data_IF_438170987427
#
_entry.id   IF_438170987427
#
_cell.length_a   1.000
_cell.length_b   1.000
_cell.length_c   1.000
_cell.angle_alpha   90.00
_cell.angle_beta   90.00
_cell.angle_gamma   90.00
#
_symmetry.space_group_name_H-M   'P 1'
#
loop_
_entity.id
_entity.type
_entity.pdbx_description
1 polymer ?
#
# COMPACT_ATOMS: atom_id res chain seq x y z
N UNK A 1 -9.90 -7.56 19.72
CA UNK A 1 -9.46 -8.28 18.10
C UNK A 1 -10.16 -7.22 17.23
N UNK A 2 -9.31 -6.26 16.07
CA UNK A 2 -10.62 -5.76 15.50
C UNK A 2 -10.11 -5.93 13.79
N UNK A 3 -10.58 -5.94 13.07
CA UNK A 3 -10.56 -6.38 11.96
C UNK A 3 -10.41 -5.14 11.32
N UNK A 4 -9.52 -5.29 9.81
CA UNK A 4 -9.54 -4.59 8.83
C UNK A 4 -9.33 -4.81 7.50
N UNK A 5 -9.99 -3.85 6.90
CA UNK A 5 -10.03 -3.87 4.87
C UNK A 5 -9.80 -2.53 4.66
N UNK A 6 -8.91 -2.30 3.41
CA UNK A 6 -8.30 -1.92 2.84
C UNK A 6 -8.84 -1.64 0.92
N UNK A 7 -8.83 -0.43 0.47
CA UNK A 7 -9.60 -0.56 -1.04
C UNK A 7 -9.44 1.05 -1.48
N UNK A 8 -10.13 1.83 -2.00
CA UNK A 8 -10.52 2.80 -2.86
C UNK A 8 -12.26 3.22 -3.26
N UNK A 9 -11.76 4.58 -3.00
CA UNK A 9 -13.68 5.31 -3.01
C UNK A 9 -12.81 6.36 -4.52
N UNK A 10 -13.84 6.10 -5.60
CA UNK A 10 -14.00 7.56 -6.44
C UNK A 10 -14.38 8.47 -6.60
N UNK A 11 -14.99 8.78 -5.24
CA UNK A 11 -15.32 10.25 -4.76
C UNK A 11 -15.46 11.48 -5.37
N UNK A 12 -13.67 11.92 -5.71
CA UNK A 12 -13.36 13.17 -6.80
C UNK A 12 -11.98 12.30 -7.05
N UNK A 13 -11.92 11.37 -7.55
CA UNK A 13 -10.30 10.95 -7.78
C UNK A 13 -10.59 9.43 -6.67
N UNK A 14 -9.26 8.55 -7.35
CA UNK A 14 -9.40 7.39 -6.63
C UNK A 14 -9.11 7.47 -5.11
N UNK A 15 -9.76 7.52 -4.17
CA UNK A 15 -9.06 7.27 -2.86
C UNK A 15 -9.17 6.18 -1.92
N UNK A 16 -7.44 6.02 -1.56
CA UNK A 16 -7.55 4.72 -0.41
C UNK A 16 -7.91 5.20 0.80
N UNK A 17 -8.77 4.23 1.13
CA UNK A 17 -9.94 3.91 2.02
C UNK A 17 -9.69 2.96 3.19
N UNK A 18 -9.74 2.80 4.37
CA UNK A 18 -10.18 1.38 5.37
C UNK A 18 -11.42 1.49 5.94
N UNK A 19 -11.81 0.53 6.53
CA UNK A 19 -12.55 -0.29 7.41
C UNK A 19 -12.16 -0.68 8.23
N UNK A 20 -12.90 -0.73 9.34
CA UNK A 20 -12.72 -1.26 10.78
C UNK A 20 -13.69 -1.94 11.49
N UNK A 21 -13.84 -3.00 11.89
CA UNK A 21 -14.58 -3.83 12.22
C UNK A 21 -14.53 -4.59 13.47
N UNK A 22 -15.35 -4.39 14.69
CA UNK A 22 -14.75 -5.07 15.92
C UNK A 22 -15.64 -6.69 15.73
N UNK A 23 -16.60 -7.17 14.91
CA UNK A 23 -17.53 -8.04 15.31
C UNK A 23 -17.63 -8.64 13.33
N UNK A 24 -16.85 -7.97 12.63
CA UNK A 24 -17.25 -8.36 11.13
C UNK A 24 -18.03 -8.68 10.35
N UNK A 25 -18.98 -7.61 11.05
CA UNK A 25 -20.42 -7.50 10.46
C UNK A 25 -20.79 -6.30 10.27
N UNK A 26 -20.40 -5.18 11.41
CA UNK A 26 -20.21 -4.05 11.53
C UNK A 26 -19.35 -3.28 10.94
N UNK A 27 -19.05 -2.48 10.06
CA UNK A 27 -17.36 -1.49 9.50
C UNK A 27 -18.16 -0.26 9.22
N UNK A 28 -17.12 0.75 9.66
CA UNK A 28 -16.61 1.83 10.29
C UNK A 28 -15.92 2.17 9.08
N UNK A 29 -16.49 3.03 8.09
CA UNK A 29 -15.09 3.52 6.99
C UNK A 29 -14.36 4.51 8.12
N UNK A 30 -12.82 4.45 7.64
CA UNK A 30 -11.79 5.45 7.60
C UNK A 30 -11.23 6.02 6.52
N UNK A 31 -11.44 7.63 6.68
CA UNK A 31 -10.64 8.58 5.83
C UNK A 31 -9.87 9.29 5.97
N UNK A 32 -8.77 9.79 5.47
CA UNK A 32 -8.56 11.06 6.11
C UNK A 32 -6.97 11.44 5.35
N UNK A 33 -7.04 12.74 5.12
CA UNK A 33 -5.24 13.35 4.80
C UNK A 33 -4.31 12.21 4.77
N UNK A 34 -4.16 11.78 5.72
CA UNK A 34 -2.69 10.64 5.79
C UNK A 34 -3.08 9.26 5.02
N UNK A 35 -4.15 9.15 4.65
CA UNK A 35 -4.42 7.95 3.64
C UNK A 35 -4.48 8.42 1.97
N UNK A 36 -4.78 9.60 2.00
CA UNK A 36 -4.52 11.00 0.82
C UNK A 36 -3.41 11.12 0.28
N UNK A 37 -3.41 11.99 -0.72
CA UNK A 37 -2.03 12.76 -1.32
C UNK A 37 -2.93 14.03 -2.34
N UNK A 38 -1.90 14.63 -2.97
CA UNK A 38 -1.95 14.93 -4.44
C UNK A 38 -2.68 13.64 -4.89
N UNK A 39 -3.52 13.42 -5.77
CA UNK A 39 -3.70 12.89 -7.14
C UNK A 39 -4.28 11.36 -6.49
N UNK A 40 -4.43 10.36 -7.01
CA UNK A 40 -5.43 9.00 -6.94
C UNK A 40 -4.10 8.18 -6.14
N UNK A 41 -4.81 7.16 -5.23
CA UNK A 41 -4.33 6.86 -4.36
C UNK A 41 -5.18 5.16 -4.31
N UNK A 42 -4.54 3.86 -4.47
CA UNK A 42 -5.33 2.45 -3.80
C UNK A 42 -4.59 1.71 -3.18
N UNK A 43 -4.92 0.71 -2.05
CA UNK A 43 -4.95 0.10 -1.33
C UNK A 43 -5.16 -1.45 -1.52
N UNK A 44 -3.94 -2.30 -2.01
CA UNK A 44 -4.89 -3.88 -2.93
C UNK A 44 -4.59 -4.73 -1.48
N UNK A 45 -4.09 -4.45 -0.58
CA UNK A 45 -3.65 -5.62 0.46
C UNK A 45 -2.94 -4.80 1.34
N UNK A 46 -3.51 -5.59 2.47
CA UNK A 46 -2.86 -4.90 4.20
C UNK A 46 -2.11 -6.61 4.90
N UNK A 47 -1.61 -6.76 5.46
CA UNK A 47 -1.10 -7.50 6.70
C UNK A 47 -1.16 -6.80 7.87
N UNK A 48 -0.69 -7.91 8.73
CA UNK A 48 -0.32 -7.60 10.32
C UNK A 48 1.02 -8.12 10.67
N UNK A 49 1.57 -7.30 10.92
CA UNK A 49 2.69 -7.68 11.39
C UNK A 49 2.71 -7.70 12.83
N UNK A 50 4.29 -7.96 13.75
CA UNK A 50 4.51 -7.99 14.84
C UNK A 50 3.84 -6.93 15.72
N UNK A 51 4.03 -5.52 15.63
CA UNK A 51 4.24 -4.42 16.01
C UNK A 51 3.25 -3.51 15.62
N UNK A 52 3.18 -3.84 13.93
CA UNK A 52 2.64 -2.70 12.54
C UNK A 52 1.64 -3.08 11.95
N UNK A 53 1.01 -3.01 10.95
CA UNK A 53 -0.20 -3.00 9.77
C UNK A 53 0.31 -2.08 8.86
N UNK A 54 0.28 -3.00 7.70
CA UNK A 54 0.97 -2.57 6.64
C UNK A 54 0.05 -3.07 5.24
N UNK A 55 -0.01 -1.78 4.70
CA UNK A 55 -1.06 -1.43 3.51
C UNK A 55 -0.63 -1.58 2.25
N UNK A 56 -0.24 -1.92 1.04
CA UNK A 56 0.01 -2.07 0.15
C UNK A 56 -1.08 -1.50 -1.32
N UNK A 57 -0.20 -0.71 -2.26
CA UNK A 57 -1.13 -0.70 -3.39
C UNK A 57 -0.37 0.41 -4.47
N UNK A 58 -0.89 1.19 -4.89
CA UNK A 58 -0.15 2.14 -5.85
C UNK A 58 -0.40 3.74 -5.83
N UNK A 59 -0.03 4.70 -6.13
CA UNK A 59 -0.52 6.25 -6.08
C UNK A 59 0.15 6.31 -7.43
N UNK A 60 -0.74 7.63 -7.83
CA UNK A 60 -0.21 8.04 -9.72
C UNK A 60 0.41 9.53 -9.09
N UNK A 61 1.37 9.86 -8.77
CA UNK A 61 1.97 10.78 -9.03
C UNK A 61 2.57 12.01 -9.95
N UNK A 62 1.41 11.57 -10.85
CA UNK A 62 1.35 12.58 -12.08
C UNK A 62 2.52 12.13 -13.15
N UNK A 63 3.12 10.87 -13.08
CA UNK A 63 4.11 10.38 -13.61
C UNK A 63 3.99 8.49 -14.85
N UNK A 64 2.71 8.20 -14.00
CA UNK A 64 2.23 6.83 -14.08
C UNK A 64 2.05 6.34 -12.77
N UNK A 65 1.44 4.92 -12.58
CA UNK A 65 0.85 4.12 -11.57
C UNK A 65 2.37 4.09 -10.82
N UNK A 66 2.60 4.85 -9.29
CA UNK A 66 4.30 4.23 -8.49
C UNK A 66 3.75 3.34 -7.08
N UNK A 67 4.62 2.20 -6.83
CA UNK A 67 4.16 0.98 -5.81
C UNK A 67 3.81 1.86 -4.90
N UNK A 68 3.04 2.31 -3.47
CA UNK A 68 3.03 2.47 -2.56
C UNK A 68 2.58 1.74 -1.40
N UNK A 69 3.45 2.32 0.17
CA UNK A 69 3.22 1.49 1.40
C UNK A 69 2.43 2.45 1.98
N UNK A 70 2.04 1.92 3.07
CA UNK A 70 1.48 2.74 4.21
C UNK A 70 1.20 1.75 5.24
N UNK A 71 1.62 2.52 6.60
CA UNK A 71 2.01 1.44 8.12
C UNK A 71 1.00 2.17 8.72
N UNK A 72 0.39 1.54 10.37
CA UNK A 72 -0.31 2.18 10.94
C UNK A 72 -0.16 1.32 12.04
N UNK A 73 -0.48 1.71 13.48
CA UNK A 73 0.09 0.95 14.46
C UNK A 73 -1.18 0.60 15.22
N UNK A 74 -2.40 0.94 14.48
CA UNK A 74 -3.87 0.73 15.18
C UNK A 74 -5.24 0.81 13.82
N UNK A 75 -4.94 0.70 12.55
CA UNK A 75 -5.70 0.88 11.74
C UNK A 75 -6.16 1.96 11.81
N UNK A 76 -6.66 2.70 12.55
CA UNK A 76 -7.37 4.49 12.75
C UNK A 76 -6.42 5.22 11.74
N UNK A 77 -5.35 5.16 12.53
CA UNK A 77 -3.94 6.45 11.49
C UNK A 77 -2.99 6.02 10.95
N UNK A 78 -2.92 6.20 9.51
CA UNK A 78 -2.09 5.72 8.41
C UNK A 78 -0.96 6.77 8.38
N UNK A 79 0.34 6.27 8.16
CA UNK A 79 1.50 6.98 7.55
C UNK A 79 1.85 5.99 6.24
N UNK A 80 1.70 7.11 5.11
CA UNK A 80 2.93 6.48 3.78
C UNK A 80 3.87 6.55 3.74
N UNK A 81 4.38 5.74 3.08
CA UNK A 81 6.04 5.88 2.97
C UNK A 81 6.48 6.68 2.39
N UNK A 82 7.69 7.59 2.60
CA UNK A 82 8.18 8.70 1.59
C UNK A 82 8.36 7.81 0.28
N UNK A 83 8.01 8.66 -0.69
CA UNK A 83 8.21 8.16 -2.22
C UNK A 83 9.58 8.03 -2.67
N UNK A 84 10.11 7.21 -3.29
CA UNK A 84 11.39 7.13 -3.90
C UNK A 84 11.35 6.01 -5.05
N UNK A 85 11.81 6.99 -6.19
CA UNK A 85 11.69 6.15 -7.41
C UNK A 85 12.44 4.78 -7.45
N UNK A 86 13.87 4.90 -6.83
CA UNK A 86 14.30 3.38 -7.11
C UNK A 86 14.21 2.51 -6.33
N UNK A 87 12.95 2.72 -5.41
CA UNK A 87 12.54 1.57 -4.63
C UNK A 87 10.96 1.47 -4.82
N UNK A 88 9.91 2.32 -5.14
CA UNK A 88 8.88 2.42 -5.35
C UNK A 88 8.19 3.01 -7.27
N UNK A 89 8.91 3.42 -7.46
CA UNK A 89 8.76 4.21 -8.98
C UNK A 89 9.82 3.91 -10.11
N UNK A 90 9.88 4.41 -10.91
CA UNK A 90 10.88 5.04 -11.74
C UNK A 90 10.07 5.48 -13.21
N UNK A 91 10.81 5.45 -14.58
CA UNK A 91 10.39 5.78 -15.59
C UNK A 91 8.46 5.11 -16.55
N UNK A 92 8.41 4.09 -15.07
CA UNK A 92 7.42 3.39 -15.93
C UNK A 92 6.31 2.62 -14.55
N UNK A 93 5.15 2.46 -14.74
CA UNK A 93 3.95 2.13 -13.99
C UNK A 93 4.61 0.85 -13.03
N UNK A 94 4.46 0.84 -11.75
CA UNK A 94 4.36 -0.15 -10.34
C UNK A 94 3.60 0.06 -10.08
N UNK A 95 3.41 -1.59 -9.02
CA UNK A 95 2.05 -1.35 -8.46
C UNK A 95 2.22 -2.69 -7.14
N UNK A 96 2.04 -2.80 -6.01
CA UNK A 96 1.86 -3.49 -4.83
C UNK A 96 0.53 -4.19 -5.15
N UNK A 97 0.39 -5.35 -5.32
CA UNK A 97 -0.84 -5.92 -5.41
C UNK A 97 -1.26 -7.31 -4.38
N UNK A 98 -0.45 -7.85 -3.61
CA UNK A 98 -0.66 -8.32 -2.43
C UNK A 98 0.87 -7.99 -1.11
N UNK A 99 0.68 -8.81 -0.10
CA UNK A 99 1.44 -8.31 1.06
C UNK A 99 1.45 -9.37 2.20
N UNK A 100 2.37 -9.96 2.54
CA UNK A 100 2.47 -11.10 4.04
C UNK A 100 3.54 -10.33 4.47
N UNK A 101 3.32 -10.68 5.85
CA UNK A 101 4.32 -10.70 7.15
C UNK A 101 5.06 -12.21 7.40
N UNK A 102 6.36 -12.40 7.27
CA UNK A 102 7.33 -13.54 7.55
C UNK A 102 8.72 -13.17 8.18
N UNK A 103 8.49 -13.51 9.39
CA UNK A 103 9.47 -13.28 10.16
C UNK A 103 10.35 -12.54 10.08
N UNK A 104 9.75 -11.16 10.63
CA UNK A 104 10.27 -9.69 10.82
C UNK A 104 10.36 -9.19 9.89
N UNK A 105 9.96 -9.69 8.49
CA UNK A 105 10.11 -9.06 7.08
C UNK A 105 8.48 -8.90 6.47
N UNK A 106 8.52 -7.71 5.73
CA UNK A 106 7.24 -7.62 4.98
C UNK A 106 7.53 -7.88 3.86
N UNK A 107 6.53 -8.65 3.13
CA UNK A 107 7.51 -8.94 1.74
C UNK A 107 5.84 -8.52 0.77
N UNK A 108 5.84 -7.65 0.07
CA UNK A 108 5.01 -7.29 -1.05
C UNK A 108 5.56 -7.79 -2.68
N UNK A 109 4.28 -8.12 -3.25
CA UNK A 109 4.44 -8.67 -4.60
C UNK A 109 3.70 -7.96 -5.45
N UNK A 110 3.57 -7.83 -7.07
CA UNK A 110 3.08 -7.31 -7.77
C UNK A 110 3.88 -7.16 -9.29
N UNK A 111 3.65 -6.02 -9.80
CA UNK A 111 3.84 -5.63 -11.19
C UNK A 111 5.28 -4.11 -11.29
N UNK A 112 6.14 -4.79 -12.25
CA UNK A 112 6.56 -3.28 -12.63
C UNK A 112 6.66 -3.43 -14.44
N UNK A 113 6.57 -2.25 -14.92
CA UNK A 113 5.92 -2.13 -16.21
C UNK A 113 5.91 -0.97 -17.17
N UNK A 114 6.18 -0.92 -18.63
CA UNK A 114 6.48 0.67 -19.39
C UNK A 114 5.05 0.76 -19.95
N UNK A 115 4.14 -0.42 -19.95
CA UNK A 115 2.70 -0.16 -20.26
C UNK A 115 1.86 -1.37 -19.59
N UNK A 116 0.42 -0.91 -19.74
CA UNK A 116 -0.75 -2.12 -19.22
C UNK A 116 -0.25 -3.48 -19.82
N UNK A 117 0.29 -3.57 -21.09
CA UNK A 117 0.56 -4.54 -21.69
C UNK A 117 1.85 -5.31 -21.76
N UNK A 118 2.69 -4.56 -20.85
CA UNK A 118 4.49 -5.27 -20.66
C UNK A 118 4.91 -4.56 -19.03
N UNK A 119 4.09 -5.76 -18.58
CA UNK A 119 4.32 -6.33 -16.75
C UNK A 119 5.26 -7.14 -16.68
N UNK A 120 6.71 -7.10 -16.17
CA UNK A 120 7.07 -7.80 -15.19
C UNK A 120 6.73 -7.82 -13.71
N UNK A 121 6.95 -9.14 -13.26
CA UNK A 121 6.61 -9.69 -11.87
C UNK A 121 7.98 -8.78 -11.32
N UNK A 122 6.89 -8.17 -9.63
CA UNK A 122 7.77 -7.69 -9.02
C UNK A 122 7.59 -7.71 -7.54
N UNK A 123 9.09 -7.86 -6.80
CA UNK A 123 8.97 -8.28 -5.51
C UNK A 123 9.45 -6.91 -4.83
N UNK A 124 8.94 -6.71 -3.52
CA UNK A 124 9.57 -5.28 -2.69
C UNK A 124 9.44 -6.12 -0.89
N UNK A 125 10.94 -5.91 -0.56
CA UNK A 125 11.12 -6.50 0.68
C UNK A 125 11.22 -4.97 1.78
N UNK A 126 10.52 -4.95 2.72
CA UNK A 126 11.11 -4.40 4.12
C UNK A 126 10.97 -5.10 5.32
N UNK A 127 12.01 -4.75 6.19
CA UNK A 127 11.97 -4.59 7.40
C UNK A 127 10.60 -4.33 8.20
N UNK A 128 9.99 -5.06 9.06
CA UNK A 128 9.02 -4.63 10.02
C UNK A 128 9.15 -3.00 10.73
N UNK A 129 10.29 -2.86 11.18
CA UNK A 129 10.44 -1.82 12.25
C UNK A 129 11.12 -0.70 11.06
N UNK A 130 9.95 -0.51 9.99
CA UNK A 130 10.51 0.62 9.14
C UNK A 130 11.79 0.82 8.43
N UNK A 131 12.65 -0.52 8.45
CA UNK A 131 14.44 -0.70 7.78
C UNK A 131 13.74 -0.46 6.14
N UNK A 132 14.23 0.36 5.39
CA UNK A 132 14.23 0.47 4.05
C UNK A 132 14.06 -0.65 3.08
N UNK A 133 13.09 -0.27 2.39
CA UNK A 133 12.49 -1.29 1.57
C UNK A 133 13.58 -1.32 0.03
N UNK A 134 13.57 -2.09 -0.91
CA UNK A 134 14.32 -2.94 -1.37
C UNK A 134 13.32 -3.64 -2.83
N UNK A 135 13.74 -2.92 -4.12
CA UNK A 135 12.95 -3.77 -4.98
C UNK A 135 14.02 -4.86 -5.57
N UNK A 136 13.63 -6.34 -5.59
CA UNK A 136 14.29 -6.96 -6.09
C UNK A 136 13.62 -7.56 -7.41
N UNK A 137 14.33 -7.31 -8.78
CA UNK A 137 13.78 -7.89 -10.33
C UNK A 137 14.34 -9.34 -10.26
#
# INVERSE_FOLDING_TARGET
TALVTVGSTETDGTDAVTWRSADATTWERMQGDDLAGPLDQDMAGVTVGDDVIVAVGATNLGGGLDAAAWTSADAGAWGRSAHNEGIFGGDQAQRMADVTSIGGLVVAVGWSGSSPDSRDAAAWVADQAGGSARSRL
#
